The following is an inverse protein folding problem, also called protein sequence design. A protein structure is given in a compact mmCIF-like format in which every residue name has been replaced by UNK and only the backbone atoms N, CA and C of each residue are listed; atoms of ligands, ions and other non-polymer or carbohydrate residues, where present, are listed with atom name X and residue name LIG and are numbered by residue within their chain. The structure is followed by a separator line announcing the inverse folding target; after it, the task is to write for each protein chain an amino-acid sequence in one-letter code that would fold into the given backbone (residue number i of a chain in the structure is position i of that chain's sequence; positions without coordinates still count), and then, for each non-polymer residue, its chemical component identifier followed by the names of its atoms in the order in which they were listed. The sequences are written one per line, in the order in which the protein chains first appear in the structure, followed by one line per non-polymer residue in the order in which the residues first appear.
data_IF_789516100179
#
_entry.id   IF_789516100179
#
_cell.length_a   1.000
_cell.length_b   1.000
_cell.length_c   1.000
_cell.angle_alpha   90.00
_cell.angle_beta   90.00
_cell.angle_gamma   90.00
#
_symmetry.space_group_name_H-M   'P 1'
#
loop_
_entity.id
_entity.type
_entity.pdbx_description
1 polymer ?
#
# COMPACT_ATOMS: atom_id res chain seq x y z
N UNK A 1 49.60 52.57 -42.26
CA UNK A 1 49.31 52.66 -40.47
C UNK A 1 48.01 52.22 -40.59
N UNK A 2 46.84 52.22 -41.24
CA UNK A 2 45.31 52.46 -40.77
C UNK A 2 44.81 51.14 -40.96
N UNK A 3 45.43 50.51 -41.18
CA UNK A 3 44.69 48.81 -41.52
C UNK A 3 44.60 47.89 -40.10
N UNK A 4 45.28 47.92 -39.76
CA UNK A 4 45.57 47.24 -38.55
C UNK A 4 44.85 47.50 -36.88
N UNK A 5 44.28 48.85 -36.99
CA UNK A 5 43.49 49.14 -35.77
C UNK A 5 42.03 49.04 -36.15
N UNK A 6 41.39 48.89 -37.38
CA UNK A 6 39.84 48.15 -38.02
C UNK A 6 39.76 47.07 -37.28
N UNK A 7 40.86 46.21 -36.97
CA UNK A 7 40.47 44.57 -37.13
C UNK A 7 40.70 44.60 -35.25
N UNK A 8 41.18 45.07 -34.96
CA UNK A 8 41.06 45.15 -33.35
C UNK A 8 39.74 45.38 -33.08
N UNK A 9 38.96 46.98 -33.06
CA UNK A 9 37.89 47.04 -32.29
C UNK A 9 36.75 46.38 -33.18
N UNK A 10 36.97 45.57 -34.22
CA UNK A 10 35.65 44.92 -35.08
C UNK A 10 35.90 43.48 -33.72
N UNK A 11 36.82 43.09 -33.75
CA UNK A 11 36.94 41.75 -33.00
C UNK A 11 36.58 41.80 -31.55
N UNK A 12 36.79 43.57 -30.62
CA UNK A 12 36.56 43.82 -29.58
C UNK A 12 34.97 43.50 -29.54
N UNK A 13 34.41 44.27 -30.78
CA UNK A 13 33.27 44.64 -30.61
C UNK A 13 32.34 43.28 -31.14
N UNK A 14 33.03 42.07 -31.41
CA UNK A 14 31.77 41.07 -31.56
C UNK A 14 32.08 40.19 -30.36
N UNK A 15 32.70 40.39 -29.68
CA UNK A 15 33.53 39.60 -27.73
C UNK A 15 32.63 40.50 -26.72
N UNK A 16 31.85 41.78 -27.28
CA UNK A 16 31.32 42.60 -26.94
C UNK A 16 29.41 42.80 -26.75
N UNK A 17 29.55 41.81 -28.25
CA UNK A 17 27.89 41.50 -28.52
C UNK A 17 27.27 40.52 -28.28
N UNK A 18 28.77 39.39 -28.07
CA UNK A 18 27.80 38.05 -27.79
C UNK A 18 27.73 37.51 -25.79
N UNK A 19 28.06 39.34 -25.68
CA UNK A 19 27.68 39.09 -23.99
C UNK A 19 26.11 39.41 -23.66
N UNK A 20 25.00 39.48 -24.08
CA UNK A 20 23.98 39.15 -24.02
C UNK A 20 22.58 38.51 -24.37
N UNK A 21 23.22 37.49 -25.14
CA UNK A 21 22.68 36.51 -25.73
C UNK A 21 23.18 35.17 -25.36
N UNK A 22 23.86 34.78 -24.30
CA UNK A 22 24.51 33.82 -24.30
C UNK A 22 23.15 32.75 -23.93
N UNK A 23 22.60 32.14 -24.98
CA UNK A 23 21.69 30.69 -25.69
C UNK A 23 23.05 29.92 -26.04
N UNK A 24 23.76 29.91 -25.11
CA UNK A 24 25.20 28.94 -25.44
C UNK A 24 24.66 27.66 -25.98
N UNK A 25 24.53 27.04 -27.34
CA UNK A 25 24.48 26.32 -28.12
C UNK A 25 24.50 24.82 -27.70
N UNK A 26 24.04 24.60 -26.70
CA UNK A 26 24.53 23.12 -25.59
C UNK A 26 24.10 22.41 -26.40
N UNK A 27 23.27 22.25 -27.22
CA UNK A 27 23.12 21.15 -27.79
C UNK A 27 23.24 20.57 -28.78
N UNK A 28 24.35 20.88 -29.15
CA UNK A 28 24.85 20.44 -30.64
C UNK A 28 26.93 20.10 -29.69
N UNK A 29 27.02 20.08 -29.32
CA UNK A 29 28.45 19.28 -28.75
C UNK A 29 28.30 18.15 -27.77
N UNK A 30 29.63 17.63 -27.64
CA UNK A 30 29.58 15.93 -27.23
C UNK A 30 29.62 16.47 -25.66
N UNK A 31 29.52 15.51 -24.73
CA UNK A 31 29.79 15.66 -23.44
C UNK A 31 30.82 16.78 -22.40
N UNK A 32 31.92 15.78 -23.17
CA UNK A 32 32.97 16.32 -23.07
C UNK A 32 33.52 18.16 -23.15
N UNK A 33 33.20 18.58 -24.10
CA UNK A 33 32.92 19.68 -25.00
C UNK A 33 31.74 20.69 -24.06
N UNK A 34 30.78 19.83 -24.14
CA UNK A 34 29.91 20.96 -23.03
C UNK A 34 30.13 21.34 -22.02
N UNK A 35 30.74 19.80 -20.99
CA UNK A 35 31.19 20.49 -19.73
C UNK A 35 32.40 21.19 -19.71
N UNK A 36 33.27 21.27 -20.69
CA UNK A 36 34.65 22.06 -20.56
C UNK A 36 33.76 23.56 -21.03
N UNK A 37 32.67 23.74 -21.86
CA UNK A 37 32.28 25.00 -22.38
C UNK A 37 31.39 26.11 -20.68
N UNK A 38 31.00 24.91 -20.03
CA UNK A 38 30.38 25.20 -18.79
C UNK A 38 31.55 25.52 -17.66
N UNK A 39 32.52 25.04 -17.38
CA UNK A 39 33.79 25.35 -16.57
C UNK A 39 34.55 26.88 -16.82
N UNK A 40 35.08 27.07 -18.34
CA UNK A 40 35.18 28.12 -18.93
C UNK A 40 33.96 29.03 -18.64
N UNK A 41 32.70 29.43 -18.74
CA UNK A 41 32.05 30.30 -19.23
C UNK A 41 31.06 30.57 -17.56
N UNK A 42 31.13 29.49 -16.69
CA UNK A 42 30.61 29.90 -15.53
C UNK A 42 28.91 29.63 -15.21
N UNK A 43 28.97 28.60 -15.54
CA UNK A 43 27.28 28.97 -16.13
C UNK A 43 25.99 28.95 -14.26
N UNK A 44 25.32 30.08 -14.49
CA UNK A 44 24.32 30.09 -13.44
C UNK A 44 23.45 29.17 -13.19
N UNK A 45 23.11 28.42 -12.13
CA UNK A 45 22.18 27.47 -11.54
C UNK A 45 20.47 27.80 -12.03
N UNK A 46 20.56 29.24 -11.84
CA UNK A 46 19.32 29.68 -12.11
C UNK A 46 18.77 29.48 -13.50
N UNK A 47 19.80 29.12 -14.59
CA UNK A 47 19.86 29.49 -16.17
C UNK A 47 19.31 27.48 -16.28
N UNK A 48 19.19 26.59 -15.02
CA UNK A 48 19.21 25.32 -15.15
C UNK A 48 17.43 25.19 -14.45
N UNK A 49 16.75 24.88 -15.42
CA UNK A 49 15.15 24.36 -15.04
C UNK A 49 15.06 23.16 -15.74
N UNK A 50 13.79 22.53 -15.34
CA UNK A 50 13.43 20.96 -15.38
C UNK A 50 13.97 20.43 -16.97
N UNK A 51 13.54 21.46 -17.55
CA UNK A 51 13.78 20.80 -19.43
C UNK A 51 14.96 20.28 -20.16
N UNK A 52 16.05 21.52 -19.20
CA UNK A 52 17.22 21.44 -19.51
C UNK A 52 17.88 20.23 -18.58
N UNK A 53 17.07 19.94 -17.59
CA UNK A 53 17.80 18.33 -16.68
C UNK A 53 17.10 17.91 -17.20
N UNK A 54 16.43 17.34 -17.80
CA UNK A 54 16.01 16.54 -18.19
C UNK A 54 16.69 15.65 -19.68
N UNK A 55 17.08 17.32 -20.53
CA UNK A 55 17.67 16.80 -21.70
C UNK A 55 19.27 15.99 -21.47
N UNK A 56 19.37 16.72 -19.92
CA UNK A 56 20.86 16.47 -19.95
C UNK A 56 21.23 14.42 -19.47
N UNK A 57 20.59 14.40 -18.80
CA UNK A 57 20.07 13.20 -17.79
C UNK A 57 19.73 12.30 -19.03
N UNK A 58 18.75 12.98 -20.08
CA UNK A 58 18.31 11.80 -21.26
C UNK A 58 19.86 11.94 -22.54
N UNK A 59 20.11 13.05 -22.44
CA UNK A 59 21.66 12.70 -23.16
C UNK A 59 22.67 11.63 -22.88
N UNK A 60 22.56 11.19 -21.49
CA UNK A 60 23.36 10.56 -20.58
C UNK A 60 24.87 11.92 -20.15
N UNK A 61 24.98 13.12 -19.97
CA UNK A 61 25.77 13.81 -19.49
C UNK A 61 25.90 13.89 -18.78
N UNK A 62 26.12 13.01 -17.50
CA UNK A 62 26.37 12.67 -16.14
C UNK A 62 27.65 13.35 -15.26
N UNK A 63 28.57 14.09 -16.27
CA UNK A 63 29.21 14.69 -15.79
C UNK A 63 28.82 15.97 -15.39
N UNK A 64 28.36 16.46 -16.27
CA UNK A 64 27.61 17.75 -16.26
C UNK A 64 26.41 18.11 -15.55
N UNK A 65 25.46 16.89 -15.12
CA UNK A 65 24.89 16.84 -14.02
C UNK A 65 25.15 16.63 -13.19
N UNK A 66 26.35 16.24 -12.85
CA UNK A 66 27.41 15.87 -11.42
C UNK A 66 27.89 17.63 -10.83
N UNK A 67 28.39 18.11 -11.49
CA UNK A 67 28.85 19.45 -12.02
C UNK A 67 27.63 20.48 -11.45
N UNK A 68 26.47 20.34 -11.61
CA UNK A 68 25.21 20.55 -11.38
C UNK A 68 25.18 20.76 -9.95
N UNK A 69 24.97 19.10 -9.47
CA UNK A 69 25.20 19.30 -8.11
C UNK A 69 26.04 19.54 -7.00
N UNK A 70 26.78 19.60 -7.72
CA UNK A 70 28.45 19.70 -6.98
C UNK A 70 27.79 21.39 -6.94
N UNK A 71 27.56 22.24 -7.70
CA UNK A 71 27.83 23.47 -7.44
C UNK A 71 26.47 24.10 -6.80
N UNK A 72 25.24 23.32 -6.88
CA UNK A 72 24.28 23.43 -5.93
C UNK A 72 24.85 23.43 -4.44
N UNK A 73 25.12 22.42 -4.05
CA UNK A 73 25.69 22.18 -2.67
C UNK A 73 26.26 23.64 -2.03
N UNK A 74 26.84 24.08 -2.99
CA UNK A 74 27.38 25.87 -2.63
C UNK A 74 26.30 26.57 -2.25
N UNK A 75 25.00 26.70 -2.69
CA UNK A 75 23.47 27.56 -2.80
C UNK A 75 22.91 27.66 -1.43
N UNK A 76 21.76 28.26 -1.26
CA UNK A 76 20.40 27.87 -0.36
C UNK A 76 20.21 26.48 -0.61
N UNK A 77 19.74 26.33 0.77
CA UNK A 77 18.87 24.99 1.00
C UNK A 77 17.78 24.55 -0.41
N UNK A 78 17.11 25.80 -0.64
CA UNK A 78 16.11 25.72 -1.38
C UNK A 78 16.91 25.74 -3.10
N UNK A 79 17.67 25.86 -3.58
CA UNK A 79 18.10 25.53 -4.45
C UNK A 79 18.55 24.52 -4.51
N UNK A 80 19.86 23.96 -3.58
CA UNK A 80 20.21 22.24 -3.05
C UNK A 80 18.44 21.50 -3.28
N UNK A 81 17.12 21.50 -2.78
CA UNK A 81 15.82 21.02 -2.64
C UNK A 81 15.23 20.94 -4.19
N UNK A 82 15.42 22.38 -4.66
CA UNK A 82 15.22 22.10 -6.39
C UNK A 82 15.96 21.40 -7.45
N UNK A 83 17.54 21.69 -7.37
CA UNK A 83 17.91 20.67 -8.24
C UNK A 83 18.09 18.87 -7.78
N UNK A 84 17.64 18.77 -6.67
CA UNK A 84 17.49 17.70 -6.32
C UNK A 84 16.32 16.70 -6.48
N UNK A 85 15.12 17.41 -6.34
CA UNK A 85 13.94 16.92 -7.08
C UNK A 85 14.24 16.83 -8.65
N UNK A 86 14.53 18.22 -9.19
CA UNK A 86 15.14 17.97 -11.18
C UNK A 86 15.41 16.79 -11.37
N UNK A 87 16.72 16.76 -10.57
CA UNK A 87 17.60 15.55 -11.37
C UNK A 87 16.57 13.90 -10.77
N UNK A 88 16.15 13.84 -9.51
CA UNK A 88 15.33 12.62 -9.62
C UNK A 88 14.29 12.37 -10.30
N UNK A 89 13.71 13.23 -10.45
CA UNK A 89 12.42 13.31 -11.71
C UNK A 89 12.94 12.76 -13.92
N UNK A 90 14.12 13.60 -13.53
CA UNK A 90 14.70 13.65 -14.94
C UNK A 90 15.72 11.62 -14.81
N UNK A 91 15.57 11.19 -13.74
CA UNK A 91 16.28 10.21 -13.73
C UNK A 91 15.14 8.85 -13.82
N UNK A 92 14.30 9.31 -12.83
CA UNK A 92 13.31 8.06 -12.57
C UNK A 92 12.92 8.14 -14.44
N UNK A 93 12.78 9.38 -15.34
CA UNK A 93 11.52 8.98 -16.73
C UNK A 93 12.65 8.42 -17.55
N UNK A 94 14.18 8.81 -17.45
CA UNK A 94 15.03 8.09 -18.24
C UNK A 94 15.15 6.46 -17.75
N UNK A 95 15.42 5.89 -16.69
CA UNK A 95 14.84 4.81 -16.32
C UNK A 95 13.55 4.50 -16.49
N UNK A 96 12.47 4.58 -16.31
CA UNK A 96 11.42 4.47 -16.93
C UNK A 96 11.75 3.31 -18.12
N UNK A 97 11.79 4.73 -19.30
CA UNK A 97 12.10 4.66 -20.97
C UNK A 97 13.15 3.37 -20.98
N UNK A 98 14.36 3.18 -20.10
CA UNK A 98 15.38 2.43 -20.40
C UNK A 98 14.22 1.03 -19.88
N UNK A 99 13.75 0.75 -18.77
CA UNK A 99 12.98 -0.30 -18.59
C UNK A 99 12.28 -0.72 -19.20
N UNK A 100 11.36 0.16 -20.11
CA UNK A 100 10.58 0.01 -21.16
C UNK A 100 10.95 -1.37 -22.15
N UNK A 101 12.44 -0.72 -22.59
CA UNK A 101 13.36 -1.66 -23.61
C UNK A 101 13.28 -2.55 -23.21
N UNK A 102 13.50 -2.85 -21.65
CA UNK A 102 13.65 -4.28 -21.72
C UNK A 102 12.14 -4.94 -21.43
N UNK A 103 11.15 -4.76 -20.84
CA UNK A 103 9.82 -5.10 -21.22
C UNK A 103 9.63 -5.26 -22.79
N UNK A 104 9.80 -4.24 -23.38
CA UNK A 104 9.68 -4.87 -24.59
C UNK A 104 9.96 -6.40 -25.47
N UNK A 105 11.52 -6.83 -24.93
CA UNK A 105 11.58 -7.91 -25.05
C UNK A 105 11.10 -9.37 -25.10
N UNK A 106 9.91 -9.05 -23.95
CA UNK A 106 8.72 -10.15 -23.73
C UNK A 106 8.05 -9.85 -24.97
N UNK A 107 7.86 -10.99 -25.32
CA UNK A 107 6.66 -11.07 -26.87
C UNK A 107 5.39 -10.37 -26.67
N UNK A 108 5.10 -10.60 -25.26
CA UNK A 108 3.46 -10.46 -24.83
C UNK A 108 3.29 -8.93 -24.35
N UNK A 109 4.31 -8.13 -24.23
CA UNK A 109 4.20 -6.72 -23.56
C UNK A 109 3.00 -6.10 -24.63
N UNK A 110 3.04 -6.16 -25.81
CA UNK A 110 1.97 -5.37 -26.31
C UNK A 110 0.38 -6.39 -25.64
N UNK A 111 0.60 -7.30 -25.33
CA UNK A 111 -0.68 -8.03 -25.38
C UNK A 111 -1.31 -7.89 -23.78
N UNK A 112 -2.26 -6.64 -23.76
CA UNK A 112 -3.05 -6.49 -22.27
C UNK A 112 -3.02 -7.40 -21.84
N UNK A 113 -2.65 -7.83 -20.31
CA UNK A 113 -3.38 -9.00 -19.61
C UNK A 113 -4.35 -9.54 -18.91
N UNK A 114 -5.44 -9.81 -19.58
CA UNK A 114 -6.60 -10.27 -18.86
C UNK A 114 -6.95 -10.26 -17.50
N UNK A 115 -7.52 -9.66 -16.88
CA UNK A 115 -7.65 -9.25 -15.23
C UNK A 115 -9.44 -9.21 -15.04
N UNK A 116 -9.40 -10.03 -13.92
CA UNK A 116 -10.77 -10.07 -13.53
C UNK A 116 -10.78 -8.90 -12.23
N UNK A 117 -11.31 -7.67 -11.96
CA UNK A 117 -11.23 -6.74 -11.18
C UNK A 117 -12.07 -7.58 -9.84
N UNK A 118 -11.50 -6.78 -8.85
CA UNK A 118 -11.84 -7.21 -7.51
C UNK A 118 -13.13 -6.00 -7.36
N UNK A 119 -13.95 -7.07 -6.96
CA UNK A 119 -15.62 -5.87 -6.91
C UNK A 119 -15.78 -6.38 -5.22
N UNK A 120 -16.99 -5.26 -4.95
CA UNK A 120 -17.39 -4.68 -3.66
C UNK A 120 -19.03 -4.58 -3.71
N UNK A 121 -19.97 -5.36 -3.17
CA UNK A 121 -21.06 -4.83 -3.42
C UNK A 121 -21.82 -4.91 -1.96
N UNK A 122 -22.84 -3.95 -1.92
CA UNK A 122 -23.51 -3.88 -1.08
C UNK A 122 -25.37 -3.50 -1.44
N UNK A 123 -26.20 -3.13 -0.53
CA UNK A 123 -27.43 -3.09 -1.06
C UNK A 123 -28.30 -2.25 0.20
N UNK A 124 -29.36 -1.98 -0.60
CA UNK A 124 -30.31 -0.96 0.26
C UNK A 124 -31.99 -1.77 -0.21
N UNK A 125 -33.33 -1.33 0.23
CA UNK A 125 -34.43 -2.05 -0.50
C UNK A 125 -34.40 -2.11 -1.78
N UNK A 126 -34.31 -0.81 -2.33
CA UNK A 126 -34.70 -0.20 -3.77
C UNK A 126 -33.17 -0.36 -4.90
N UNK A 127 -31.97 -0.56 -4.56
CA UNK A 127 -31.16 -0.41 -5.70
C UNK A 127 -29.72 -1.59 -4.88
N UNK A 128 -28.94 -1.83 -5.39
CA UNK A 128 -27.64 -2.83 -5.49
C UNK A 128 -26.21 -1.40 -5.96
N UNK A 129 -25.33 -1.39 -4.79
CA UNK A 129 -24.36 -0.25 -5.09
C UNK A 129 -23.33 -1.81 -5.48
N UNK A 130 -22.40 -1.36 -6.31
CA UNK A 130 -21.41 -2.20 -6.96
C UNK A 130 -20.18 -1.07 -6.64
N UNK A 131 -18.51 -1.77 -6.32
CA UNK A 131 -17.82 -0.92 -6.31
C UNK A 131 -16.75 -2.14 -6.90
N UNK A 132 -15.97 -1.36 -8.31
CA UNK A 132 -15.48 -2.11 -8.53
C UNK A 132 -13.85 -1.19 -8.55
N UNK A 133 -13.07 -2.28 -8.36
CA UNK A 133 -11.45 -1.51 -8.06
C UNK A 133 -10.72 -2.41 -9.21
N UNK A 134 -10.00 -1.29 -10.26
CA UNK A 134 -8.85 -1.85 -11.27
C UNK A 134 -7.79 -2.63 -10.67
N UNK A 135 -7.96 -3.92 -9.74
CA UNK A 135 -6.86 -4.75 -9.45
C UNK A 135 -7.54 -6.08 -9.52
N UNK A 136 -6.69 -7.17 -9.22
CA UNK A 136 -7.08 -8.38 -8.97
C UNK A 136 -7.28 -8.75 -7.50
N UNK A 137 -6.75 -7.86 -6.76
CA UNK A 137 -7.54 -8.17 -4.94
C UNK A 137 -7.95 -7.06 -4.71
N UNK A 138 -8.98 -6.46 -3.49
CA UNK A 138 -8.82 -5.33 -3.41
C UNK A 138 -8.14 -4.65 -2.58
N UNK A 139 -6.95 -5.48 -1.58
CA UNK A 139 -6.13 -4.76 -0.81
C UNK A 139 -5.17 -4.63 -1.67
N UNK A 140 -5.12 -4.99 -3.28
CA UNK A 140 -3.73 -4.93 -4.33
C UNK A 140 -3.68 -3.32 -4.56
N UNK A 141 -2.70 -2.70 -4.69
CA UNK A 141 -2.76 -1.85 -5.82
C UNK A 141 -2.87 -2.12 -7.40
N UNK A 142 -3.48 -0.91 -7.84
CA UNK A 142 -4.51 -0.90 -8.82
C UNK A 142 -4.10 -0.07 -9.95
N UNK A 143 -4.71 0.05 -11.23
CA UNK A 143 -4.14 1.56 -12.41
C UNK A 143 -5.59 2.51 -11.70
N UNK A 144 -4.98 3.53 -11.17
CA UNK A 144 -5.50 4.36 -10.78
C UNK A 144 -6.62 5.04 -12.15
N UNK A 145 -6.02 5.15 -13.01
CA UNK A 145 -6.95 5.88 -14.80
C UNK A 145 -6.51 4.78 -15.07
N UNK A 146 -8.03 4.47 -16.35
CA UNK A 146 -8.49 3.29 -16.94
C UNK A 146 -8.49 4.40 -18.65
N UNK A 147 -8.99 3.86 -19.75
CA UNK A 147 -8.96 3.88 -20.99
C UNK A 147 -9.79 3.18 -21.54
N UNK A 148 -10.16 3.84 -22.23
CA UNK A 148 -11.41 2.75 -23.65
C UNK A 148 -12.54 1.66 -22.40
N UNK A 149 -12.94 2.20 -21.81
CA UNK A 149 -14.34 2.04 -20.80
C UNK A 149 -15.40 1.83 -21.87
N UNK A 150 -16.11 0.61 -21.52
CA UNK A 150 -17.26 0.10 -21.73
C UNK A 150 -18.05 -0.26 -20.86
N UNK A 151 -18.87 0.30 -20.36
CA UNK A 151 -20.16 -0.21 -19.00
C UNK A 151 -21.50 -0.19 -19.78
N UNK A 152 -22.02 -1.17 -19.60
CA UNK A 152 -23.11 -1.76 -19.95
C UNK A 152 -24.08 -2.80 -19.20
N UNK A 153 -25.08 -1.96 -18.75
CA UNK A 153 -25.79 -2.51 -17.66
C UNK A 153 -27.51 -2.65 -18.44
N UNK A 154 -27.51 -3.95 -18.25
CA UNK A 154 -28.90 -4.67 -18.69
C UNK A 154 -29.60 -4.56 -17.73
N UNK A 155 -30.86 -5.70 -18.30
CA UNK A 155 -32.03 -5.73 -17.47
C UNK A 155 -31.02 -6.92 -16.24
N UNK A 156 -30.34 -8.31 -17.00
CA UNK A 156 -29.97 -9.03 -16.23
C UNK A 156 -28.69 -9.35 -15.87
N UNK A 157 -27.79 -8.07 -16.61
CA UNK A 157 -26.44 -8.61 -16.91
C UNK A 157 -25.63 -6.93 -16.38
N UNK A 158 -24.61 -7.30 -16.09
CA UNK A 158 -23.33 -6.64 -15.85
C UNK A 158 -22.37 -6.50 -16.50
N UNK A 159 -21.89 -5.61 -17.72
CA UNK A 159 -20.50 -5.60 -18.54
C UNK A 159 -19.90 -4.76 -18.24
N UNK A 160 -18.50 -5.12 -18.35
CA UNK A 160 -17.70 -4.26 -17.99
C UNK A 160 -16.37 -4.32 -18.50
N UNK A 161 -15.78 -3.56 -19.49
CA UNK A 161 -14.16 -3.85 -20.15
C UNK A 161 -13.88 -2.16 -20.00
N UNK A 162 -12.65 -2.10 -19.89
CA UNK A 162 -11.17 -1.08 -19.22
C UNK A 162 -10.21 -1.43 -19.76
N UNK A 163 -9.19 -0.45 -20.15
CA UNK A 163 -8.05 -0.56 -20.49
C UNK A 163 -7.29 -0.15 -19.15
N UNK A 164 -6.07 -0.30 -18.54
CA UNK A 164 -5.38 0.48 -17.47
C UNK A 164 -3.99 -0.23 -17.24
N UNK A 165 -3.28 0.50 -16.95
CA UNK A 165 -1.50 0.66 -16.45
C UNK A 165 -1.19 0.20 -15.03
N UNK A 166 -0.57 -0.44 -14.66
CA UNK A 166 0.13 -0.40 -13.16
C UNK A 166 1.19 -0.75 -13.73
N UNK A 167 2.09 -0.56 -12.26
CA UNK A 167 3.28 -0.69 -12.91
C UNK A 167 4.22 -1.04 -14.11
N UNK A 168 4.01 0.05 -15.30
CA UNK A 168 4.26 -0.09 -16.40
C UNK A 168 3.52 -1.61 -17.18
N UNK A 169 2.84 -2.23 -16.63
CA UNK A 169 2.12 -3.15 -17.25
C UNK A 169 0.67 -2.86 -17.56
N UNK A 170 0.48 -2.88 -19.01
CA UNK A 170 -1.00 -3.11 -19.40
C UNK A 170 -2.03 -3.84 -19.19
N UNK A 171 -3.24 -3.93 -18.65
CA UNK A 171 -3.99 -4.33 -17.87
C UNK A 171 -5.49 -4.48 -18.95
N UNK A 172 -5.96 -5.68 -19.19
CA UNK A 172 -7.40 -5.42 -19.99
C UNK A 172 -8.24 -6.17 -18.62
N UNK A 173 -8.92 -4.88 -17.71
CA UNK A 173 -10.11 -5.32 -17.39
C UNK A 173 -11.15 -5.73 -17.76
N UNK A 174 -11.78 -7.17 -17.67
CA UNK A 174 -12.72 -7.75 -17.87
C UNK A 174 -14.40 -8.20 -16.59
N UNK A 175 -15.08 -7.59 -16.85
CA UNK A 175 -16.56 -7.94 -16.14
C UNK A 175 -17.50 -8.68 -16.94
N UNK A 176 -18.17 -9.59 -17.00
CA UNK A 176 -19.53 -9.99 -17.67
C UNK A 176 -19.79 -11.26 -16.41
N UNK A 177 -21.21 -10.52 -15.84
CA UNK A 177 -22.13 -11.57 -15.10
C UNK A 177 -23.62 -11.30 -14.70
N UNK A 178 -23.94 -12.33 -14.29
CA UNK A 178 -25.36 -12.32 -14.73
C UNK A 178 -26.25 -11.94 -13.00
N UNK A 179 -26.64 -10.95 -12.98
CA UNK A 179 -27.46 -10.51 -11.67
C UNK A 179 -28.73 -11.45 -11.04
N UNK A 180 -29.02 -11.29 -9.57
CA UNK A 180 -29.76 -11.86 -8.91
C UNK A 180 -31.25 -12.30 -9.20
N UNK A 181 -31.63 -10.69 -9.57
CA UNK A 181 -32.81 -10.44 -10.25
C UNK A 181 -32.53 -9.28 -10.82
N UNK A 182 -33.74 -9.08 -12.13
CA UNK A 182 -33.82 -8.23 -12.97
C UNK A 182 -33.44 -6.27 -12.50
N UNK A 183 -33.30 -5.39 -12.80
CA UNK A 183 -32.76 -4.32 -12.82
C UNK A 183 -33.94 -3.18 -13.85
N UNK A 184 -33.45 -1.91 -13.46
CA UNK A 184 -34.56 -1.16 -14.26
C UNK A 184 -32.63 -0.27 -14.84
N UNK A 185 -32.77 -0.97 -16.07
CA UNK A 185 -31.01 -0.25 -16.76
C UNK A 185 -31.35 0.93 -17.07
N UNK A 186 -32.54 2.02 -16.98
CA UNK A 186 -32.90 3.23 -17.10
C UNK A 186 -32.18 4.26 -16.16
N UNK A 187 -32.52 3.86 -15.03
CA UNK A 187 -32.05 4.99 -13.89
C UNK A 187 -31.38 3.91 -13.01
N UNK A 188 -29.99 3.04 -13.51
CA UNK A 188 -29.32 2.77 -13.17
C UNK A 188 -27.92 3.39 -13.49
N UNK A 189 -26.67 3.96 -12.44
CA UNK A 189 -26.11 5.36 -12.78
C UNK A 189 -24.70 4.57 -12.31
N UNK A 190 -23.32 4.74 -13.15
CA UNK A 190 -22.16 5.09 -12.98
C UNK A 190 -21.25 5.95 -12.82
N UNK A 191 -20.70 5.77 -11.99
CA UNK A 191 -19.17 7.12 -12.11
C UNK A 191 -17.53 6.35 -11.42
N UNK A 192 -16.38 6.81 -12.01
CA UNK A 192 -15.31 7.05 -11.43
C UNK A 192 -15.56 7.76 -9.83
N UNK A 193 -14.77 6.85 -8.97
CA UNK A 193 -14.03 7.25 -7.86
C UNK A 193 -12.93 6.99 -7.55
N UNK A 194 -12.42 7.98 -6.64
CA UNK A 194 -10.91 8.44 -6.05
C UNK A 194 -10.51 7.05 -5.80
N UNK A 195 -9.04 6.88 -6.64
CA UNK A 195 -7.94 5.82 -6.08
C UNK A 195 -8.40 4.55 -7.63
N UNK A 196 -8.56 4.86 -8.33
CA UNK A 196 -8.72 3.84 -9.43
C UNK A 196 -9.85 2.76 -8.79
N UNK A 197 -10.94 3.44 -9.15
CA UNK A 197 -12.25 2.57 -8.32
C UNK A 197 -14.11 2.97 -9.17
N UNK A 198 -14.60 2.35 -9.69
CA UNK A 198 -16.08 2.86 -10.47
C UNK A 198 -16.41 2.48 -9.33
N UNK A 199 -17.95 3.27 -9.23
CA UNK A 199 -18.72 3.07 -8.43
C UNK A 199 -20.15 2.51 -9.40
N UNK A 200 -21.07 2.08 -9.21
CA UNK A 200 -22.31 1.83 -9.88
C UNK A 200 -23.46 1.71 -9.03
N UNK A 201 -24.22 2.45 -9.21
CA UNK A 201 -25.55 2.47 -8.42
C UNK A 201 -26.82 1.83 -9.20
N UNK A 202 -27.04 0.29 -9.32
CA UNK A 202 -28.07 -0.15 -9.89
C UNK A 202 -29.45 -0.43 -9.44
N UNK A 203 -30.39 0.35 -9.86
CA UNK A 203 -32.07 -0.01 -9.49
C UNK A 203 -32.35 -1.42 -9.93
N UNK A 204 -33.16 -1.72 -8.88
CA UNK A 204 -34.03 -3.04 -9.26
C UNK A 204 -35.28 -2.57 -9.48
N UNK A 205 -35.66 -3.67 -10.21
CA UNK A 205 -37.30 -3.80 -10.47
C UNK A 205 -37.94 -3.67 -9.26
N UNK A 206 -37.86 -4.65 -8.64
CA UNK A 206 -38.64 -4.51 -7.38
C UNK A 206 -37.84 -4.40 -6.05
N UNK A 207 -38.46 -3.72 -5.13
CA UNK A 207 -38.03 -3.68 -3.52
C UNK A 207 -37.40 -5.00 -2.96
N UNK A 208 -36.44 -5.46 -2.81
CA UNK A 208 -36.29 -7.01 -2.00
C UNK A 208 -35.01 -6.88 -1.46
N UNK A 209 -34.84 -7.51 -0.51
CA UNK A 209 -33.42 -8.04 -0.16
C UNK A 209 -32.95 -9.57 -1.28
N UNK A 210 -31.91 -8.87 -1.44
CA UNK A 210 -30.86 -9.90 -2.42
C UNK A 210 -30.21 -10.84 -1.55
N UNK A 211 -30.16 -12.12 -1.50
CA UNK A 211 -29.42 -13.24 -0.66
C UNK A 211 -27.70 -13.02 -1.74
N UNK A 212 -27.53 -12.74 -2.61
CA UNK A 212 -26.43 -12.84 -3.25
C UNK A 212 -26.66 -11.64 -4.62
N UNK A 213 -25.76 -10.89 -5.06
CA UNK A 213 -25.29 -10.26 -6.06
C UNK A 213 -25.73 -10.61 -7.50
N UNK A 214 -25.01 -12.10 -7.42
CA UNK A 214 -25.55 -12.94 -9.13
C UNK A 214 -26.20 -14.15 -8.90
N UNK A 215 -26.71 -14.35 -10.40
CA UNK A 215 -27.50 -15.80 -10.07
C UNK A 215 -26.83 -17.14 -9.86
N UNK A 216 -25.83 -17.13 -10.32
CA UNK A 216 -24.94 -18.56 -10.14
C UNK A 216 -23.79 -17.86 -8.64
N UNK A 217 -22.58 -18.78 -8.92
CA UNK A 217 -21.90 -18.68 -7.62
C UNK A 217 -20.87 -17.39 -8.30
N UNK A 218 -20.58 -16.83 -7.19
CA UNK A 218 -19.44 -15.84 -7.23
C UNK A 218 -17.94 -16.34 -7.41
N UNK A 219 -17.15 -14.93 -8.24
CA UNK A 219 -15.84 -14.97 -8.69
C UNK A 219 -15.29 -14.53 -6.45
N UNK A 220 -13.91 -15.53 -6.58
CA UNK A 220 -13.08 -15.45 -5.22
C UNK A 220 -12.93 -13.74 -5.10
N UNK A 221 -12.53 -13.12 -6.20
CA UNK A 221 -12.65 -11.80 -5.96
C UNK A 221 -13.75 -10.81 -5.97
N UNK A 222 -15.09 -11.25 -4.99
CA UNK A 222 -16.27 -10.28 -5.15
C UNK A 222 -16.56 -10.38 -3.81
N UNK A 223 -16.18 -9.19 -2.81
CA UNK A 223 -16.81 -8.73 -1.52
C UNK A 223 -17.61 -8.56 -1.21
N UNK A 224 -18.31 -7.64 0.17
CA UNK A 224 -19.24 -7.58 1.00
C UNK A 224 -18.83 -6.00 1.12
N UNK A 225 -18.94 -4.94 0.87
CA UNK A 225 -18.76 -3.81 0.96
C UNK A 225 -19.95 -3.01 2.20
N UNK A 226 -18.61 -3.35 3.54
CA UNK A 226 -19.21 -3.41 4.86
C UNK A 226 -19.66 -1.80 5.05
N UNK A 227 -19.10 -1.11 5.02
CA UNK A 227 -19.78 0.41 5.36
C UNK A 227 -20.81 0.72 4.96
N UNK A 228 -21.37 0.78 3.44
CA UNK A 228 -22.14 0.48 2.63
C UNK A 228 -23.85 -0.26 2.83
N UNK A 229 -23.05 -1.32 3.45
CA UNK A 229 -23.99 -2.70 4.35
C UNK A 229 -24.56 -2.06 5.46
N UNK A 230 -23.54 -1.50 6.26
CA UNK A 230 -24.13 -0.83 7.62
C UNK A 230 -24.47 0.03 7.78
N UNK A 231 -24.34 0.77 6.52
CA UNK A 231 -25.46 2.20 6.81
C UNK A 231 -26.69 1.82 6.23
N UNK A 232 -27.19 0.72 5.59
CA UNK A 232 -28.57 0.45 5.82
C UNK A 232 -29.41 -1.01 5.68
N UNK A 233 -28.24 -1.33 7.06
CA UNK A 233 -28.56 -2.21 8.06
C UNK A 233 -29.76 -2.38 8.13
N UNK A 234 -30.57 -1.41 9.28
CA UNK A 234 -31.94 -1.43 9.45
C UNK A 234 -32.73 -1.09 8.47
N UNK A 235 -32.80 -0.86 7.53
CA UNK A 235 -34.03 -1.13 6.48
C UNK A 235 -33.78 -2.21 6.14
N UNK A 236 -32.56 -2.75 5.72
CA UNK A 236 -32.86 -4.42 5.23
C UNK A 236 -33.01 -5.46 6.26
N UNK A 237 -33.19 -4.88 7.53
CA UNK A 237 -34.20 -5.82 8.68
C UNK A 237 -35.66 -5.62 8.49
N UNK A 238 -35.93 -4.56 7.96
CA UNK A 238 -37.38 -4.40 7.92
C UNK A 238 -37.84 -5.08 6.97
N UNK A 239 -37.03 -5.25 5.64
CA UNK A 239 -37.76 -5.85 4.26
C UNK A 239 -37.32 -7.59 4.35
N UNK A 240 -36.65 -7.95 5.79
CA UNK A 240 -36.77 -9.49 5.46
C UNK A 240 -37.78 -10.74 5.36
N UNK A 241 -37.76 -11.20 4.09
CA UNK A 241 -39.14 -11.95 3.96
C UNK A 241 -39.62 -12.88 4.89
N UNK A 242 -40.56 -13.04 5.57
CA UNK A 242 -40.85 -13.94 7.30
C UNK A 242 -41.01 -15.06 7.22
N UNK A 243 -39.66 -16.10 6.07
CA UNK A 243 -39.61 -17.34 5.69
C UNK A 243 -38.55 -18.07 6.87
N UNK A 244 -37.65 -17.28 7.44
CA UNK A 244 -36.55 -17.33 8.27
C UNK A 244 -37.51 -18.14 10.11
N UNK A 245 -38.00 -17.94 10.16
CA UNK A 245 -38.55 -18.55 11.62
C UNK A 245 -38.23 -20.14 12.27
N UNK A 246 -38.41 -20.62 10.97
CA UNK A 246 -38.37 -22.59 11.45
C UNK A 246 -37.08 -23.06 11.14
N UNK A 247 -36.35 -22.83 10.61
CA UNK A 247 -34.92 -23.36 10.25
C UNK A 247 -33.56 -23.32 11.03
N UNK A 248 -33.47 -22.37 12.07
CA UNK A 248 -33.02 -22.43 13.23
C UNK A 248 -32.66 -23.40 14.36
N UNK A 249 -33.71 -24.23 14.18
CA UNK A 249 -33.24 -25.46 15.09
C UNK A 249 -32.94 -26.93 14.62
N UNK A 250 -32.90 -26.89 13.53
CA UNK A 250 -32.29 -28.65 12.93
C UNK A 250 -30.75 -28.41 11.73
N UNK A 251 -30.06 -26.90 11.93
CA UNK A 251 -28.93 -27.05 11.39
C UNK A 251 -27.68 -27.75 12.35
N UNK A 252 -28.21 -27.70 13.60
CA UNK A 252 -27.30 -27.83 14.95
C UNK A 252 -26.95 -28.98 14.98
N UNK A 253 -27.52 -30.09 14.53
CA UNK A 253 -27.04 -31.63 14.31
C UNK A 253 -27.06 -32.63 12.93
N UNK A 254 -26.82 -31.65 12.22
CA UNK A 254 -25.98 -32.46 10.92
C UNK A 254 -24.40 -32.05 10.74
N UNK A 255 -23.55 -30.90 11.57
CA UNK A 255 -22.36 -30.30 11.21
C UNK A 255 -21.44 -31.84 12.14
N UNK A 256 -21.78 -32.55 12.68
CA UNK A 256 -20.64 -33.72 13.31
C UNK A 256 -20.55 -34.54 12.48
N UNK A 257 -20.98 -34.74 11.24
CA UNK A 257 -20.72 -36.16 10.28
C UNK A 257 -20.10 -35.87 8.84
N UNK A 258 -19.77 -34.63 8.22
CA UNK A 258 -19.01 -34.90 7.00
C UNK A 258 -17.53 -34.09 7.47
N UNK A 259 -16.99 -34.91 8.67
CA UNK A 259 -15.68 -34.92 8.45
C UNK A 259 -14.92 -35.86 7.89
N UNK A 260 -15.20 -35.56 6.61
CA UNK A 260 -13.96 -36.46 5.87
C UNK A 260 -14.03 -36.23 4.38
N UNK A 261 -12.42 -35.61 3.91
CA UNK A 261 -12.16 -35.40 2.62
C UNK A 261 -12.06 -33.75 2.43
N UNK A 262 -12.04 -33.06 2.90
CA UNK A 262 -11.19 -31.39 2.35
C UNK A 262 -10.16 -31.73 2.15
N UNK A 263 -9.85 -31.01 0.49
CA UNK A 263 -8.44 -30.74 0.24
C UNK A 263 -8.17 -29.29 0.55
N UNK A 264 -6.45 -29.94 0.64
CA UNK A 264 -5.74 -28.50 1.23
C UNK A 264 -5.58 -26.91 0.88
N UNK A 265 -6.91 -26.32 0.10
CA UNK A 265 -6.73 -25.09 0.10
C UNK A 265 -7.69 -24.81 0.09
N UNK A 266 -8.49 -24.98 1.34
CA UNK A 266 -9.75 -24.12 1.97
C UNK A 266 -9.63 -23.80 3.00
N UNK A 267 -8.13 -24.48 3.75
CA UNK A 267 -7.84 -23.80 5.25
C UNK A 267 -6.73 -22.41 5.03
N UNK A 268 -7.04 -21.93 4.15
CA UNK A 268 -6.12 -20.60 3.55
C UNK A 268 -6.52 -19.51 3.49
N UNK A 269 -7.77 -19.84 3.34
CA UNK A 269 -9.15 -18.57 3.12
C UNK A 269 -9.73 -18.67 4.44
N UNK A 270 -9.55 -19.29 5.36
CA UNK A 270 -10.14 -18.86 6.51
C UNK A 270 -8.96 -18.28 7.24
N UNK A 271 -7.86 -18.84 6.91
CA UNK A 271 -6.67 -18.01 8.24
C UNK A 271 -6.92 -16.32 7.76
N UNK A 272 -6.96 -15.75 6.29
CA UNK A 272 -6.80 -14.27 6.46
C UNK A 272 -7.76 -13.58 6.59
N UNK A 273 -9.06 -13.88 7.28
CA UNK A 273 -10.31 -13.44 7.92
C UNK A 273 -9.95 -13.05 9.21
N UNK A 274 -9.13 -14.39 9.40
CA UNK A 274 -8.88 -13.97 11.24
C UNK A 274 -7.73 -13.13 11.21
N UNK A 275 -6.98 -13.34 10.70
CA UNK A 275 -5.49 -11.89 10.04
C UNK A 275 -5.88 -10.71 10.04
N UNK A 276 -6.98 -10.32 9.29
CA UNK A 276 -7.28 -8.59 9.21
C UNK A 276 -8.54 -8.75 10.37
N UNK A 277 -9.52 -9.62 11.04
CA UNK A 277 -9.48 -8.90 12.25
C UNK A 277 -9.44 -8.88 13.65
N UNK A 278 -7.98 -9.61 13.27
CA UNK A 278 -6.61 -8.98 14.69
C UNK A 278 -5.97 -7.75 14.33
N UNK A 279 -5.76 -7.43 13.20
CA UNK A 279 -5.19 -6.64 12.71
C UNK A 279 -6.10 -5.27 13.21
N UNK A 280 -7.91 -5.18 12.73
CA UNK A 280 -8.69 -3.93 13.33
C UNK A 280 -8.88 -3.91 14.84
N UNK A 281 -8.98 -4.84 15.36
CA UNK A 281 -8.96 -4.93 17.22
C UNK A 281 -7.41 -4.25 17.71
N UNK A 282 -6.23 -4.65 16.79
CA UNK A 282 -5.01 -4.15 17.31
C UNK A 282 -5.10 -2.00 17.04
N UNK A 283 -5.59 -2.33 16.45
CA UNK A 283 -5.88 -0.97 15.45
C UNK A 283 -6.23 0.36 16.23
N UNK A 284 -7.43 -0.20 17.28
CA UNK A 284 -8.24 0.23 17.92
C UNK A 284 -7.23 0.64 19.43
N UNK A 285 -5.94 0.52 19.69
CA UNK A 285 -5.66 0.72 20.99
C UNK A 285 -5.21 1.70 20.76
N UNK A 286 -4.88 2.18 21.37
CA UNK A 286 -4.02 3.79 22.10
C UNK A 286 -2.87 3.52 22.21
N UNK A 287 -2.43 4.51 20.92
CA UNK A 287 -0.79 4.65 20.90
C UNK A 287 0.16 5.22 21.39
N UNK A 288 1.53 4.49 22.41
CA UNK A 288 2.06 5.68 23.11
C UNK A 288 3.60 5.51 22.31
N UNK A 289 4.43 4.43 23.17
CA UNK A 289 6.05 5.07 22.57
C UNK A 289 6.36 4.14 21.23
N UNK A 290 5.19 3.18 20.49
CA UNK A 290 5.35 2.25 19.08
C UNK A 290 4.59 2.77 18.30
N UNK A 291 4.10 3.95 18.53
CA UNK A 291 3.43 4.95 17.04
C UNK A 291 3.97 4.80 16.18
N UNK A 292 3.68 4.37 14.44
CA UNK A 292 4.53 4.24 13.63
C UNK A 292 5.70 3.50 13.63
N UNK A 293 5.59 2.35 14.31
CA UNK A 293 6.25 1.36 14.20
C UNK A 293 5.30 -0.06 13.82
N UNK A 294 6.34 -1.02 13.57
CA UNK A 294 5.40 -3.07 13.37
C UNK A 294 5.44 -3.39 14.55
N UNK A 295 5.64 -2.52 15.72
CA UNK A 295 5.24 -3.49 17.12
C UNK A 295 3.73 -2.99 17.51
N UNK A 296 2.88 -4.53 17.88
CA UNK A 296 2.02 -3.90 18.09
C UNK A 296 1.48 -3.46 19.69
N UNK A 297 0.55 -2.41 19.34
CA UNK A 297 0.72 -2.15 21.18
C UNK A 297 -0.93 -2.14 21.30
N UNK A 298 -0.79 -2.88 22.34
CA UNK A 298 -1.58 -4.28 22.90
C UNK A 298 -2.44 -3.32 23.88
N UNK A 299 -4.33 -3.10 23.88
CA UNK A 299 -4.64 -3.00 25.00
C UNK A 299 -5.33 -3.97 25.76
N UNK A 300 -6.21 -3.82 26.40
CA UNK A 300 -7.19 -4.81 27.61
C UNK A 300 -8.19 -5.79 26.33
N UNK A 301 -8.62 -4.80 25.46
CA UNK A 301 -9.55 -6.00 24.48
C UNK A 301 -8.67 -6.65 23.52
N UNK A 302 -7.76 -6.35 22.88
CA UNK A 302 -6.52 -6.85 22.30
C UNK A 302 -6.63 -7.86 22.69
N UNK A 303 -5.38 -7.94 24.33
CA UNK A 303 -5.03 -9.02 24.95
C UNK A 303 -5.54 -10.49 25.12
N UNK A 304 -7.27 -10.15 25.66
CA UNK A 304 -7.99 -11.18 25.90
C UNK A 304 -8.30 -11.30 24.22
N UNK A 305 -8.58 -11.16 23.15
CA UNK A 305 -9.64 -11.43 22.31
C UNK A 305 -8.14 -12.16 21.42
N UNK A 306 -6.53 -11.53 21.45
CA UNK A 306 -6.09 -11.95 20.15
C UNK A 306 -4.56 -12.60 21.05
N UNK A 307 -4.07 -12.70 21.85
CA UNK A 307 -3.24 -13.11 23.04
C UNK A 307 -3.81 -14.20 23.70
N UNK A 308 -4.44 -14.07 24.33
CA UNK A 308 -5.36 -15.00 25.54
C UNK A 308 -6.45 -16.07 24.63
N UNK A 309 -6.88 -15.95 23.61
CA UNK A 309 -7.39 -17.00 22.88
C UNK A 309 -7.77 -16.80 21.77
N UNK A 310 -6.44 -16.64 21.25
CA UNK A 310 -5.81 -16.88 19.56
C UNK A 310 -6.63 -17.83 18.72
N UNK A 311 -7.71 -16.92 17.69
CA UNK A 311 -8.13 -17.98 16.73
C UNK A 311 -7.24 -18.49 15.87
N UNK A 312 -6.01 -17.81 16.06
CA UNK A 312 -4.75 -18.74 14.90
C UNK A 312 -3.96 -19.03 15.86
N UNK A 313 -2.75 -20.22 15.80
CA UNK A 313 -1.65 -20.40 16.56
C UNK A 313 -0.54 -19.35 16.16
N UNK A 314 -0.96 -18.50 17.02
CA UNK A 314 0.77 -17.29 17.49
C UNK A 314 1.65 -17.32 18.37
N UNK A 315 2.55 -17.27 17.50
CA UNK A 315 3.57 -16.74 18.83
C UNK A 315 4.00 -15.55 19.24
N UNK A 316 3.80 -14.72 20.31
CA UNK A 316 3.48 -13.39 20.49
C UNK A 316 5.36 -13.16 21.59
N UNK A 317 6.04 -12.29 21.43
CA UNK A 317 6.68 -11.66 22.27
C UNK A 317 6.41 -10.33 22.39
N UNK A 318 5.94 -10.32 24.12
CA UNK A 318 5.70 -9.15 24.69
C UNK A 318 6.14 -8.37 25.44
N UNK A 319 6.38 -6.92 25.32
CA UNK A 319 7.18 -5.96 26.38
C UNK A 319 6.22 -5.17 27.09
N UNK A 320 6.33 -5.45 28.44
CA UNK A 320 6.07 -4.50 29.22
C UNK A 320 6.53 -3.50 29.92
N UNK A 321 5.84 -2.47 29.75
CA UNK A 321 6.99 -1.02 29.66
C UNK A 321 5.84 -0.03 30.38
N UNK A 322 6.54 1.08 31.19
CA UNK A 322 5.72 2.05 31.52
C UNK A 322 6.46 3.11 31.11
N UNK A 323 5.30 3.95 30.19
CA UNK A 323 5.85 5.43 29.42
C UNK A 323 5.85 6.39 30.65
N UNK A 324 5.65 6.47 31.69
CA UNK A 324 5.68 7.47 32.53
C UNK A 324 6.96 7.31 33.64
N UNK A 325 7.31 6.29 33.90
CA UNK A 325 8.60 5.74 35.12
C UNK A 325 9.89 5.22 34.13
N UNK A 326 9.65 5.58 32.82
CA UNK A 326 10.95 6.00 31.45
C UNK A 326 12.08 5.68 32.21
N UNK A 327 12.69 4.59 32.84
CA UNK A 327 13.97 4.20 33.05
C UNK A 327 15.18 4.04 31.85
N UNK A 328 16.21 4.72 31.80
CA UNK A 328 17.25 4.44 30.70
C UNK A 328 17.14 3.14 30.14
N UNK A 329 16.85 1.85 31.02
CA UNK A 329 16.65 0.72 30.62
C UNK A 329 15.49 0.86 29.17
N UNK A 330 14.51 1.29 29.80
CA UNK A 330 13.37 1.20 28.24
C UNK A 330 13.71 1.80 27.63
N UNK A 331 14.08 3.19 27.71
CA UNK A 331 14.44 3.99 26.30
C UNK A 331 15.51 3.17 25.75
N UNK A 332 16.53 2.76 25.84
CA UNK A 332 17.45 2.05 25.32
C UNK A 332 17.22 0.47 25.02
N UNK A 333 15.96 0.15 25.05
CA UNK A 333 15.36 -1.24 24.85
C UNK A 333 14.36 -0.89 23.63
N UNK A 334 14.13 0.31 23.60
CA UNK A 334 12.83 0.63 22.29
C UNK A 334 13.54 0.62 21.14
N UNK A 335 14.64 0.94 21.04
CA UNK A 335 15.11 0.40 19.14
C UNK A 335 15.08 -1.26 18.76
N UNK A 336 15.77 -1.73 19.80
CA UNK A 336 16.07 -3.06 19.59
C UNK A 336 14.60 -3.83 19.65
N UNK A 337 13.55 -3.23 20.25
CA UNK A 337 11.80 -4.06 19.98
C UNK A 337 11.81 -3.82 18.97
N UNK A 338 11.46 -2.78 18.46
CA UNK A 338 11.30 -2.20 17.13
C UNK A 338 12.18 -3.04 15.92
N UNK A 339 13.55 -2.76 15.70
CA UNK A 339 14.07 -4.16 14.73
C UNK A 339 13.15 -5.57 15.21
N UNK A 340 13.18 -5.91 16.12
CA UNK A 340 12.61 -7.60 16.36
C UNK A 340 11.27 -7.65 16.27
N UNK A 341 10.66 -6.72 15.77
CA UNK A 341 9.30 -6.21 15.37
C UNK A 341 9.12 -6.60 13.80
N UNK A 342 10.73 -6.32 13.20
CA UNK A 342 10.55 -5.96 11.27
C UNK A 342 11.01 -7.95 11.16
N UNK A 343 12.31 -8.23 12.50
CA UNK A 343 12.66 -9.69 11.89
C UNK A 343 12.12 -10.67 12.28
N UNK A 344 11.89 -10.86 13.94
CA UNK A 344 11.12 -12.13 14.10
C UNK A 344 10.22 -12.46 13.29
N UNK A 345 8.72 -11.69 12.75
CA UNK A 345 7.52 -12.44 11.91
C UNK A 345 8.15 -13.73 10.65
N UNK A 346 9.15 -13.17 10.36
CA UNK A 346 9.97 -13.51 9.04
C UNK A 346 11.04 -14.73 9.61
N UNK A 347 11.27 -14.76 10.90
CA UNK A 347 11.98 -16.01 11.29
C UNK A 347 11.20 -17.20 12.24
N UNK A 348 9.83 -16.66 12.82
CA UNK A 348 9.32 -17.52 13.54
C UNK A 348 7.82 -17.68 12.64
N UNK A 349 7.24 -18.73 12.16
CA UNK A 349 5.74 -18.80 11.81
C UNK A 349 4.82 -18.58 12.40
N UNK A 350 4.06 -17.47 12.14
CA UNK A 350 2.89 -16.87 12.91
C UNK A 350 3.46 -15.67 13.96
N UNK A 351 4.74 -15.24 14.05
CA UNK A 351 5.56 -14.70 15.10
C UNK A 351 5.11 -13.29 14.94
N UNK A 352 4.66 -12.96 16.14
CA UNK A 352 4.34 -10.67 16.31
C UNK A 352 4.99 -10.69 17.64
N UNK A 353 5.40 -9.90 17.59
CA UNK A 353 6.28 -8.50 18.62
C UNK A 353 5.29 -8.07 19.23
N UNK A 354 4.88 -7.88 20.41
CA UNK A 354 3.52 -6.80 20.43
C UNK A 354 4.47 -5.94 22.05
N UNK A 355 3.39 -4.68 22.57
CA UNK A 355 3.89 -4.16 23.32
C UNK A 355 2.99 -3.42 24.42
N UNK A 356 3.16 -3.92 25.54
CA UNK A 356 1.54 -3.32 26.70
C UNK A 356 2.39 -2.18 27.53
N UNK A 357 1.56 -1.05 27.58
CA UNK A 357 2.21 -0.04 28.55
C UNK A 357 1.31 0.20 29.62
N UNK A 358 1.75 -0.41 30.56
CA UNK A 358 1.39 -0.51 32.09
C UNK A 358 1.02 0.92 32.93
N UNK A 359 1.59 2.23 31.99
CA UNK A 359 1.23 3.42 32.55
C UNK A 359 -0.52 3.72 32.16
N UNK A 360 -1.28 2.70 31.20
CA UNK A 360 -2.72 3.12 30.63
C UNK A 360 -3.41 2.22 31.09
N UNK A 361 -2.86 0.68 31.21
CA UNK A 361 -3.87 -0.67 31.52
C UNK A 361 -3.43 -1.52 32.49
N UNK A 362 -4.25 -1.90 33.19
CA UNK A 362 -4.43 -2.89 34.32
C UNK A 362 -3.54 -3.84 34.18
N UNK A 363 -4.02 -4.33 32.66
CA UNK A 363 -2.83 -5.58 33.02
C UNK A 363 -1.47 -6.32 33.54
N UNK A 364 -0.62 -5.27 33.04
CA UNK A 364 0.51 -5.29 34.43
C UNK A 364 0.49 -5.91 35.22
N UNK A 365 -0.08 -4.71 36.22
CA UNK A 365 -0.61 -5.68 37.84
C UNK A 365 -1.49 -6.97 38.00
N UNK A 366 -2.43 -7.46 37.27
CA UNK A 366 -2.74 -8.78 36.87
C UNK A 366 -1.70 -10.15 36.41
N UNK A 367 -0.56 -9.67 35.68
CA UNK A 367 0.76 -10.22 35.61
C UNK A 367 1.73 -10.31 36.77
N UNK A 368 1.51 -9.75 37.60
CA UNK A 368 2.43 -9.19 38.78
C UNK A 368 3.53 -8.80 37.82
N UNK A 369 3.67 -7.90 37.14
CA UNK A 369 4.83 -7.19 36.76
C UNK A 369 5.30 -6.04 37.98
N UNK A 370 6.45 -6.18 37.90
CA UNK A 370 7.00 -4.67 39.16
C UNK A 370 8.04 -4.41 38.87
N UNK A 371 8.50 -5.17 37.89
CA UNK A 371 9.85 -4.36 36.92
C UNK A 371 9.87 -3.91 34.96
N UNK A 372 10.21 -2.74 35.07
CA UNK A 372 10.46 -2.81 33.70
C UNK A 372 11.62 -2.05 32.74
N UNK A 373 11.93 -2.84 31.68
CA UNK A 373 10.99 -3.54 30.99
C UNK A 373 10.75 -5.04 31.60
N UNK A 374 9.75 -5.86 30.87
CA UNK A 374 9.54 -7.23 31.14
C UNK A 374 8.91 -8.04 30.08
N UNK A 375 9.59 -8.77 29.25
CA UNK A 375 9.49 -9.17 28.09
C UNK A 375 8.76 -11.18 28.65
N UNK A 376 8.06 -11.42 27.77
CA UNK A 376 7.44 -12.81 28.18
C UNK A 376 7.12 -13.44 26.91
N UNK A 377 7.24 -14.49 26.45
CA UNK A 377 6.64 -14.92 25.72
C UNK A 377 5.45 -15.74 25.94
N UNK A 378 4.44 -15.46 24.35
CA UNK A 378 3.24 -16.32 24.76
C UNK A 378 3.20 -17.46 23.50
N UNK A 379 2.27 -18.65 23.92
CA UNK A 379 1.95 -19.31 22.77
C UNK A 379 0.65 -19.71 23.50
N UNK A 380 -0.20 -19.70 21.95
CA UNK A 380 -1.72 -19.90 22.18
C UNK A 380 -2.41 -19.41 23.65
N UNK A 381 -2.10 -18.35 24.48
CA UNK A 381 -2.60 -18.08 25.54
C UNK A 381 -1.21 -18.30 26.84
N UNK A 382 -0.64 -19.14 26.77
CA UNK A 382 0.51 -19.33 27.88
C UNK A 382 1.60 -18.69 27.95
N UNK A 383 1.55 -17.93 28.48
CA UNK A 383 2.76 -17.12 28.87
C UNK A 383 4.15 -17.39 29.87
N UNK A 384 5.19 -17.67 29.21
CA UNK A 384 6.75 -18.13 30.03
C UNK A 384 7.71 -16.86 29.76
N UNK A 385 7.98 -16.19 30.92
CA UNK A 385 8.56 -15.17 31.62
C UNK A 385 10.06 -15.09 30.84
N UNK A 386 10.49 -14.09 29.66
CA UNK A 386 11.98 -14.08 29.52
C UNK A 386 12.90 -13.91 30.95
N UNK A 387 13.96 -15.08 30.60
CA UNK A 387 15.05 -14.86 31.91
C UNK A 387 16.46 -14.50 31.84
N UNK A 388 16.85 -13.77 30.95
CA UNK A 388 18.12 -13.64 30.25
C UNK A 388 17.75 -11.79 30.24
N UNK A 389 19.11 -10.88 30.57
CA UNK A 389 19.14 -9.55 30.30
C UNK A 389 18.38 -9.09 29.58
N UNK A 390 18.44 -7.82 29.63
CA UNK A 390 18.15 -6.76 28.38
C UNK A 390 19.15 -6.54 27.46
N UNK A 391 20.50 -6.82 27.80
CA UNK A 391 21.46 -6.74 26.89
C UNK A 391 21.56 -7.46 25.64
N UNK A 392 20.70 -8.74 25.67
CA UNK A 392 20.97 -9.91 25.05
C UNK A 392 20.40 -9.72 23.06
N UNK A 393 21.31 -9.99 22.36
CA UNK A 393 21.40 -9.49 21.23
C UNK A 393 19.89 -10.19 20.58
N UNK A 394 19.18 -9.39 19.39
CA UNK A 394 18.17 -9.74 18.65
C UNK A 394 17.98 -11.27 18.51
N UNK A 395 19.05 -12.15 17.97
CA UNK A 395 19.28 -13.42 17.87
C UNK A 395 18.69 -14.50 19.18
N UNK A 396 18.97 -14.11 20.57
CA UNK A 396 18.86 -14.44 21.45
C UNK A 396 17.13 -14.46 21.54
N UNK A 397 16.80 -13.09 21.08
CA UNK A 397 15.22 -12.92 21.45
C UNK A 397 14.43 -13.80 20.27
N UNK A 398 14.74 -14.37 19.59
CA UNK A 398 14.08 -14.86 17.99
C UNK A 398 14.23 -16.34 18.49
N UNK A 399 15.55 -16.76 18.73
CA UNK A 399 15.44 -18.24 19.56
C UNK A 399 14.59 -18.41 20.69
N UNK A 400 14.72 -17.30 21.22
CA UNK A 400 13.20 -17.60 22.64
C UNK A 400 11.87 -17.65 22.12
N UNK A 401 11.46 -17.18 21.06
CA UNK A 401 10.35 -17.39 20.09
C UNK A 401 10.33 -18.76 19.34
N UNK A 402 11.26 -18.79 18.99
CA UNK A 402 11.86 -20.58 18.26
C UNK A 402 11.50 -21.82 19.34
N UNK A 403 11.25 -21.58 20.66
CA UNK A 403 11.32 -22.86 21.41
C UNK A 403 10.11 -23.37 21.58
N UNK A 404 10.02 -24.41 20.71
CA UNK A 404 8.76 -25.45 21.55
C UNK A 404 9.34 -26.30 22.56
N UNK A 405 7.97 -26.09 23.25
CA UNK A 405 8.64 -26.53 24.83
C UNK A 405 7.27 -27.64 24.28
N UNK A 406 7.75 -29.01 24.63
CA UNK A 406 6.53 -29.94 24.09
C UNK A 406 5.82 -30.19 25.28
#
# INVERSE_FOLDING_TARGET
MARFWCISIAVQLIISVVCLTAEVDIFAAGEDDAFLALQTTGFSLSAIDSSVMDELVHRGWHKMVQAVVERSRAGDEAEVQRVAFQVRHAVQVEKNRLDDLIRALDRNYEHAVVVKPAMQWAQNSTHVFLAVKFAQRWNAPGALEVRNETIDISECCFNLTAFGEHSMIRRKYFLSFGLYHSLVPASSVWHFAAAGRLTATLQKNRPANWPRLMSGEGPKNLGIWRDMKDKWSAELMQHRPETTHREAGEASQKVAKSKKKRSRSDDEDDLDEVLDRELDIIGDCEKSSYKGTSVAELCDAAWEDIVKTPEVRRVWLIQFYNSDVGGETTTKFMPVWRRLADVFPSSVPGGRVGAVDCAHHKLCATFGVTKFPHVRRYVDGVGTPWSRGFEESIEAFVAFGERDEL
#
